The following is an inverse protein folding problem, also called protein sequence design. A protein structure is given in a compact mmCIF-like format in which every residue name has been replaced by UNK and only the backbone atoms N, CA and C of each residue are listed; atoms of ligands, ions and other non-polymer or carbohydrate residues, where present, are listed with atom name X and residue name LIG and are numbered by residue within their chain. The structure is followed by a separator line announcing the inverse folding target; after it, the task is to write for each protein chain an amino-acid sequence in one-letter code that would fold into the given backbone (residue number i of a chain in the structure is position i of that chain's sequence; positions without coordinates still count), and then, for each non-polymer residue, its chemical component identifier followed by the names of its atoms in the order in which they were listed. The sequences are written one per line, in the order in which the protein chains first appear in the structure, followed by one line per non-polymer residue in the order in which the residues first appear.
data_IF_312883562017
#
_entry.id   IF_312883562017
#
_cell.length_a   1.000
_cell.length_b   1.000
_cell.length_c   1.000
_cell.angle_alpha   90.00
_cell.angle_beta   90.00
_cell.angle_gamma   90.00
#
_symmetry.space_group_name_H-M   'P 1'
#
loop_
_entity.id
_entity.type
_entity.pdbx_description
1 polymer ?
#
# COMPACT_ATOMS: atom_id res chain seq x y z
N UNK A 1 8.24 18.85 33.07
CA UNK A 1 7.35 18.90 31.56
C UNK A 1 7.32 17.48 30.74
N UNK A 2 6.27 17.14 30.88
CA UNK A 2 6.63 15.97 30.12
C UNK A 2 6.26 16.08 28.36
N UNK A 3 7.18 15.31 27.92
CA UNK A 3 7.50 14.99 26.23
C UNK A 3 5.61 14.87 25.70
N UNK A 4 5.18 16.18 25.14
CA UNK A 4 4.36 16.69 24.13
C UNK A 4 3.98 14.66 23.72
N UNK A 5 2.83 14.27 23.97
CA UNK A 5 2.63 12.74 23.48
C UNK A 5 2.29 13.31 22.19
N UNK A 6 2.88 12.70 21.44
CA UNK A 6 2.24 12.35 19.70
C UNK A 6 1.28 12.14 19.65
N UNK A 7 0.40 12.66 19.13
CA UNK A 7 -1.13 11.60 18.52
C UNK A 7 -0.62 10.10 18.80
N UNK A 8 -1.43 9.33 19.55
CA UNK A 8 -1.63 8.00 19.57
C UNK A 8 -1.81 7.93 18.49
N UNK A 9 -1.53 6.54 17.67
CA UNK A 9 -1.22 6.13 16.47
C UNK A 9 -2.94 5.69 15.80
N UNK A 10 -3.71 5.21 17.42
CA UNK A 10 -4.95 4.55 16.95
C UNK A 10 -5.99 5.95 16.99
N UNK A 11 -5.57 7.00 17.22
CA UNK A 11 -6.34 7.96 17.22
C UNK A 11 -6.47 9.21 15.84
N UNK A 12 -5.54 8.12 14.70
CA UNK A 12 -5.28 8.84 13.36
C UNK A 12 -6.56 8.48 12.59
N UNK A 13 -7.26 9.19 12.79
CA UNK A 13 -8.26 9.17 11.75
C UNK A 13 -8.11 8.54 10.23
N UNK A 14 -8.76 7.47 9.83
CA UNK A 14 -9.00 7.52 8.82
C UNK A 14 -9.43 8.27 7.63
N UNK A 15 -8.79 8.56 6.95
CA UNK A 15 -8.66 9.73 5.41
C UNK A 15 -9.10 8.81 4.60
N UNK A 16 -10.06 8.89 4.06
CA UNK A 16 -10.60 7.84 3.37
C UNK A 16 -12.06 8.10 2.49
N UNK A 17 -11.87 8.66 1.59
CA UNK A 17 -13.33 9.00 1.03
C UNK A 17 -13.82 7.79 -0.11
N UNK A 18 -14.78 7.45 0.56
CA UNK A 18 -15.73 6.23 -0.22
C UNK A 18 -16.18 6.66 -1.69
N UNK A 19 -16.63 7.94 -1.53
CA UNK A 19 -16.87 8.61 -2.88
C UNK A 19 -15.53 8.37 -3.83
N UNK A 20 -14.68 9.09 -3.59
CA UNK A 20 -13.42 8.69 -4.34
C UNK A 20 -12.81 7.40 -4.77
N UNK A 21 -13.49 5.97 -3.77
CA UNK A 21 -12.87 5.09 -4.26
C UNK A 21 -13.77 4.40 -5.15
N UNK A 22 -15.54 4.33 -5.43
CA UNK A 22 -16.20 4.44 -6.08
C UNK A 22 -15.63 5.13 -7.57
N UNK A 23 -15.75 6.28 -7.83
CA UNK A 23 -15.47 7.11 -8.85
C UNK A 23 -14.21 6.14 -9.57
N UNK A 24 -13.18 6.06 -8.70
CA UNK A 24 -11.98 5.21 -8.89
C UNK A 24 -12.38 4.08 -9.48
N UNK A 25 -13.04 3.19 -8.97
CA UNK A 25 -13.44 1.72 -9.58
C UNK A 25 -14.32 2.16 -10.89
N UNK A 26 -14.79 3.78 -11.01
CA UNK A 26 -16.27 3.88 -12.05
C UNK A 26 -15.06 3.98 -13.24
N UNK A 27 -14.06 4.87 -13.29
CA UNK A 27 -13.06 5.53 -14.22
C UNK A 27 -12.60 4.16 -14.78
N UNK A 28 -12.08 2.93 -14.16
CA UNK A 28 -11.13 1.72 -14.09
C UNK A 28 -12.01 1.16 -14.95
N UNK A 29 -13.12 0.87 -14.75
CA UNK A 29 -14.96 -0.02 -15.43
C UNK A 29 -14.41 0.13 -17.04
N UNK A 30 -14.57 1.68 -17.26
CA UNK A 30 -14.89 2.60 -18.44
C UNK A 30 -13.50 2.76 -19.41
N UNK A 31 -12.33 2.76 -18.87
CA UNK A 31 -11.24 3.32 -19.54
C UNK A 31 -9.77 2.54 -19.27
N UNK A 32 -10.39 1.75 -18.48
CA UNK A 32 -8.72 0.41 -17.73
C UNK A 32 -7.95 1.09 -17.05
N UNK A 33 -6.81 0.81 -16.64
CA UNK A 33 -5.94 0.73 -15.86
C UNK A 33 -4.85 2.15 -15.79
N UNK A 34 -4.77 2.46 -17.71
CA UNK A 34 -4.01 3.48 -17.79
C UNK A 34 -4.55 5.08 -17.41
N UNK A 35 -5.82 5.35 -17.47
CA UNK A 35 -6.69 6.52 -17.34
C UNK A 35 -6.70 6.54 -15.63
N UNK A 36 -7.11 5.37 -15.39
CA UNK A 36 -7.11 5.39 -13.84
C UNK A 36 -5.88 5.66 -12.91
N UNK A 37 -4.53 5.22 -13.43
CA UNK A 37 -3.28 5.75 -12.84
C UNK A 37 -2.87 7.34 -12.92
N UNK A 38 -3.90 7.82 -14.34
CA UNK A 38 -3.22 9.65 -14.09
C UNK A 38 -4.41 10.08 -13.46
N UNK A 39 -5.25 9.43 -13.00
CA UNK A 39 -6.48 10.17 -11.76
C UNK A 39 -5.60 10.35 -10.39
N UNK A 40 -5.23 9.05 -10.23
CA UNK A 40 -4.51 8.95 -8.60
C UNK A 40 -3.23 9.67 -8.80
N UNK A 41 -2.22 9.74 -9.05
CA UNK A 41 -0.94 10.66 -9.57
C UNK A 41 -1.61 11.86 -8.64
N UNK A 42 -2.04 12.86 -9.07
CA UNK A 42 -2.82 13.64 -8.76
C UNK A 42 -3.18 13.35 -7.15
N UNK A 43 -4.54 12.93 -6.28
CA UNK A 43 -4.85 12.45 -5.76
C UNK A 43 -3.41 12.06 -4.32
N UNK A 44 -2.77 11.43 -4.84
CA UNK A 44 -0.99 11.09 -4.21
C UNK A 44 -0.19 12.06 -4.02
N UNK A 45 -0.08 13.12 -5.08
CA UNK A 45 0.64 14.19 -5.16
C UNK A 45 0.23 15.47 -4.13
N UNK A 46 -1.13 15.68 -4.08
CA UNK A 46 -1.69 16.47 -3.30
C UNK A 46 -1.99 16.15 -1.33
N UNK A 47 -2.19 14.82 -1.45
CA UNK A 47 -1.82 14.18 0.05
C UNK A 47 -0.45 14.07 0.21
N UNK A 48 0.40 13.52 -1.00
CA UNK A 48 1.81 13.58 -0.15
C UNK A 48 2.35 15.11 0.60
N UNK A 49 2.05 16.38 -0.56
CA UNK A 49 2.11 17.58 -0.06
C UNK A 49 1.01 17.93 1.28
N UNK A 50 0.47 17.51 1.60
CA UNK A 50 -0.72 18.15 2.49
C UNK A 50 -0.35 17.30 3.79
N UNK A 51 0.49 16.29 4.22
CA UNK A 51 0.40 15.38 5.20
C UNK A 51 1.97 15.14 5.15
N UNK A 52 2.47 16.35 5.77
CA UNK A 52 3.60 15.81 6.78
C UNK A 52 4.08 14.90 7.55
N UNK A 53 3.30 14.60 8.25
CA UNK A 53 3.38 13.44 9.18
C UNK A 53 3.65 12.20 8.35
N UNK A 54 3.03 11.82 7.32
CA UNK A 54 2.66 10.87 6.26
C UNK A 54 3.88 10.58 6.00
N UNK A 55 4.62 12.19 5.12
CA UNK A 55 5.81 12.28 4.68
C UNK A 55 6.94 11.81 5.38
N UNK A 56 7.00 12.44 6.43
CA UNK A 56 8.23 12.39 7.29
C UNK A 56 8.22 10.89 7.51
N UNK A 57 7.33 10.22 8.30
CA UNK A 57 7.27 8.54 8.62
C UNK A 57 7.80 7.64 6.94
N UNK A 58 7.48 8.30 6.40
CA UNK A 58 7.58 7.49 4.94
C UNK A 58 9.47 7.41 4.68
N UNK A 59 9.71 8.79 4.96
CA UNK A 59 10.92 8.97 4.70
C UNK A 59 11.55 8.09 6.03
N UNK A 60 11.38 8.29 7.21
CA UNK A 60 12.45 7.61 8.22
C UNK A 60 12.20 6.12 7.90
N UNK A 61 11.06 5.20 7.59
CA UNK A 61 11.12 4.22 7.07
C UNK A 61 12.90 3.66 6.17
N UNK A 62 11.96 4.44 4.89
CA UNK A 62 12.87 4.10 3.73
C UNK A 62 14.42 4.31 4.11
N UNK A 63 15.01 5.11 5.28
CA UNK A 63 16.17 5.43 5.47
C UNK A 63 16.67 4.09 6.53
N UNK A 64 15.80 3.58 7.09
CA UNK A 64 16.04 2.41 8.31
C UNK A 64 16.27 1.37 6.97
N UNK A 65 15.28 1.35 5.90
CA UNK A 65 15.60 0.28 5.06
C UNK A 65 16.75 0.30 4.74
N UNK A 66 17.22 1.58 3.80
CA UNK A 66 18.54 1.85 3.43
C UNK A 66 19.48 1.20 4.50
N UNK A 67 19.33 1.49 5.61
CA UNK A 67 20.81 1.53 6.46
C UNK A 67 20.90 -0.06 6.78
N UNK A 68 19.64 -1.08 7.16
CA UNK A 68 19.72 -2.36 6.87
C UNK A 68 19.96 -3.01 5.99
N UNK A 69 19.56 -2.71 4.59
CA UNK A 69 19.60 -3.55 3.50
C UNK A 69 20.35 -2.39 2.10
N UNK A 70 20.74 -1.64 2.11
CA UNK A 70 21.41 -0.77 0.77
C UNK A 70 20.57 -1.12 0.41
N UNK A 71 19.26 -1.20 -0.36
CA UNK A 71 18.40 -1.18 -1.41
C UNK A 71 18.66 0.01 -1.88
N UNK A 72 18.76 1.16 -1.91
CA UNK A 72 19.22 2.20 -3.02
C UNK A 72 20.40 2.88 -3.20
N UNK A 73 20.91 2.86 -4.58
CA UNK A 73 22.21 3.86 -4.68
C UNK A 73 22.84 4.43 -3.89
N UNK A 74 21.68 5.56 -3.51
CA UNK A 74 22.20 6.91 -2.61
C UNK A 74 20.80 6.84 -1.24
N UNK A 75 21.03 8.00 -0.35
CA UNK A 75 20.11 7.74 0.12
C UNK A 75 18.55 8.22 -0.13
N UNK A 76 17.54 7.96 0.62
CA UNK A 76 16.26 7.81 0.57
C UNK A 76 15.95 9.60 0.26
N UNK A 77 15.61 9.95 -0.68
CA UNK A 77 14.96 11.37 -0.18
C UNK A 77 13.49 11.82 -0.53
N UNK A 78 13.41 12.72 -0.48
CA UNK A 78 11.33 13.11 -1.07
C UNK A 78 10.94 12.50 -2.33
N UNK A 79 11.64 12.53 -3.31
CA UNK A 79 11.31 11.61 -4.69
C UNK A 79 10.73 10.39 -4.10
N UNK A 80 12.07 9.43 -3.73
CA UNK A 80 12.16 8.16 -2.95
C UNK A 80 10.39 8.04 -2.01
N UNK A 81 10.11 9.47 -1.04
CA UNK A 81 9.14 8.97 -0.51
C UNK A 81 7.76 9.25 -1.60
N UNK A 82 7.56 9.80 -1.85
CA UNK A 82 6.95 10.12 -2.81
C UNK A 82 6.15 8.97 -4.29
N UNK A 83 7.47 8.02 -4.78
CA UNK A 83 7.59 7.04 -5.29
C UNK A 83 7.00 5.59 -4.53
N UNK A 84 7.45 5.82 -3.08
CA UNK A 84 6.95 4.88 -2.38
C UNK A 84 5.02 5.38 -2.06
N UNK A 85 4.66 6.36 -2.00
CA UNK A 85 3.42 6.55 -1.59
C UNK A 85 2.45 6.53 -3.10
N UNK A 86 2.90 6.44 -4.32
CA UNK A 86 2.15 5.71 -5.76
C UNK A 86 2.48 4.75 -5.54
N UNK A 87 3.59 3.58 -4.95
CA UNK A 87 3.61 2.35 -5.17
C UNK A 87 2.45 1.83 -3.75
N UNK A 88 2.77 2.55 -3.00
CA UNK A 88 1.39 2.09 -1.83
C UNK A 88 -0.41 2.29 -2.58
N UNK A 89 -0.46 3.38 -3.25
CA UNK A 89 -1.90 3.63 -4.24
C UNK A 89 -2.02 2.57 -4.83
N UNK A 90 -0.90 2.03 -5.59
CA UNK A 90 -1.43 0.81 -6.93
C UNK A 90 -1.36 -0.45 -6.00
N UNK A 91 -0.76 -0.35 -5.09
CA UNK A 91 -0.93 -1.92 -4.09
C UNK A 91 -2.98 -1.78 -3.22
N UNK A 92 -2.73 -0.37 -3.14
CA UNK A 92 -4.38 -0.89 -3.08
C UNK A 92 -5.45 -0.43 -3.67
N UNK A 93 -4.82 0.20 -5.15
CA UNK A 93 -5.99 -0.55 -5.91
C UNK A 93 -5.93 -2.17 -6.48
N UNK A 94 -4.82 -2.30 -6.58
CA UNK A 94 -4.77 -3.65 -6.80
C UNK A 94 -5.59 -4.74 -5.86
N UNK A 95 -5.92 -4.60 -4.59
CA UNK A 95 -6.33 -4.87 -3.77
C UNK A 95 -8.31 -4.37 -3.76
N UNK A 96 -8.31 -3.25 -3.86
CA UNK A 96 -9.86 -2.85 -4.43
C UNK A 96 -10.59 -3.83 -5.50
N UNK A 97 -9.34 -3.97 -6.63
CA UNK A 97 -9.97 -4.69 -8.09
C UNK A 97 -9.83 -6.08 -7.33
N UNK A 98 -9.53 -6.41 -6.65
CA UNK A 98 -9.33 -7.85 -6.24
C UNK A 98 -10.63 -7.72 -5.48
N UNK A 99 -11.18 -7.45 -4.49
CA UNK A 99 -11.73 -7.41 -3.75
C UNK A 99 -13.22 -7.30 -4.86
N UNK A 100 -13.83 -6.76 -5.87
CA UNK A 100 -14.28 -6.63 -6.73
C UNK A 100 -15.15 -7.56 -7.59
N UNK A 101 -14.20 -8.29 -7.27
CA UNK A 101 -14.51 -9.72 -7.87
C UNK A 101 -14.03 -9.63 -9.61
N UNK A 102 -13.19 -9.31 -9.75
CA UNK A 102 -12.72 -8.83 -11.12
C UNK A 102 -11.94 -9.63 -11.61
N UNK A 103 -10.56 -10.62 -10.47
CA UNK A 103 -9.78 -11.37 -11.28
C UNK A 103 -10.09 -12.74 -11.07
N UNK A 104 -10.20 -13.33 -12.57
CA UNK A 104 -10.48 -14.32 -12.80
C UNK A 104 -9.41 -15.13 -11.96
N UNK A 105 -10.26 -16.53 -11.36
CA UNK A 105 -9.48 -17.57 -10.38
C UNK A 105 -8.71 -18.14 -10.98
N UNK A 106 -8.64 -18.57 -12.78
CA UNK A 106 -7.94 -19.18 -13.68
C UNK A 106 -6.46 -18.17 -13.79
N UNK A 107 -6.64 -17.32 -13.49
CA UNK A 107 -5.09 -16.15 -13.82
C UNK A 107 -4.32 -15.95 -12.16
N UNK A 108 -4.98 -16.64 -11.04
CA UNK A 108 -4.50 -16.38 -9.66
C UNK A 108 -3.59 -18.16 -9.38
N UNK A 109 -2.54 -17.90 -10.04
CA UNK A 109 -1.27 -18.96 -9.47
C UNK A 109 -1.61 -18.90 -7.94
N UNK A 110 -1.90 -19.94 -7.18
CA UNK A 110 -1.81 -20.26 -5.70
C UNK A 110 -0.64 -21.58 -5.60
N UNK A 111 0.19 -21.41 -4.99
CA UNK A 111 1.55 -22.01 -4.09
C UNK A 111 0.97 -21.89 -3.28
N UNK A 112 0.03 -23.37 -2.94
CA UNK A 112 -0.70 -24.01 -1.90
C UNK A 112 -0.43 -25.23 -1.24
N UNK A 113 0.96 -25.79 -2.31
CA UNK A 113 0.71 -27.43 -2.02
C UNK A 113 1.47 -27.69 -0.83
N UNK A 114 2.89 -27.21 0.10
CA UNK A 114 2.94 -27.27 1.37
C UNK A 114 1.92 -26.69 2.25
N UNK A 115 1.28 -25.87 2.17
CA UNK A 115 0.41 -25.30 2.97
C UNK A 115 -0.36 -26.94 3.05
N UNK A 116 -1.25 -27.06 1.92
CA UNK A 116 -2.22 -27.88 2.22
C UNK A 116 -1.63 -29.66 2.53
N UNK A 117 -0.23 -29.94 2.18
CA UNK A 117 0.42 -31.18 2.71
C UNK A 117 0.35 -31.23 4.05
N UNK A 118 0.77 -30.16 5.13
CA UNK A 118 1.06 -29.76 6.30
C UNK A 118 -0.20 -29.87 6.95
N UNK A 119 -1.43 -29.20 6.28
CA UNK A 119 -3.20 -29.83 6.79
C UNK A 119 -3.24 -30.91 6.55
N UNK A 120 -3.14 -31.63 5.89
CA UNK A 120 -3.65 -32.77 5.93
C UNK A 120 -2.55 -33.87 7.04
N UNK A 121 -1.25 -33.92 7.47
CA UNK A 121 -0.57 -34.04 8.59
C UNK A 121 -1.25 -33.35 9.56
N UNK A 122 -1.87 -32.18 9.59
CA UNK A 122 -2.52 -31.74 10.73
C UNK A 122 -1.65 -31.21 11.45
N UNK A 123 -0.65 -30.75 11.44
CA UNK A 123 0.72 -30.26 12.20
C UNK A 123 0.61 -28.66 12.29
N UNK A 124 -0.85 -28.07 11.75
CA UNK A 124 -0.35 -27.20 11.74
C UNK A 124 0.42 -25.84 11.36
N UNK A 125 -0.01 -24.56 11.28
CA UNK A 125 1.26 -24.05 10.64
C UNK A 125 0.75 -22.22 11.40
N UNK A 126 1.59 -21.54 10.60
CA UNK A 126 1.90 -19.74 10.82
C UNK A 126 1.75 -19.32 9.55
N UNK A 127 1.07 -18.60 9.23
CA UNK A 127 1.42 -17.63 7.92
C UNK A 127 1.81 -16.00 8.31
N UNK A 128 3.28 -16.24 7.91
CA UNK A 128 3.35 -14.45 8.41
C UNK A 128 4.18 -14.05 7.04
N UNK A 129 3.15 -12.75 6.93
CA UNK A 129 3.66 -11.86 6.02
C UNK A 129 3.81 -10.49 6.39
N UNK A 130 4.60 -9.71 5.35
CA UNK A 130 5.61 -8.65 5.75
C UNK A 130 4.41 -7.31 5.19
#
# INVERSE_FOLDING_TARGET
PAPGSAPHWADIGESTSAAGVLFLCWVHRWFGRWPFRLCVYPVVLCHWLTNRLARESSLQYLQRLQAHTGVFATPPGRWQSLKHFALFADTMLDKLLGLGGRYPPERIYLQRDLVLDRIARREGGLILTA
#
